data_IF_552437273930
#
_entry.id   IF_552437273930
#
_cell.length_a   1.000
_cell.length_b   1.000
_cell.length_c   1.000
_cell.angle_alpha   90.00
_cell.angle_beta   90.00
_cell.angle_gamma   90.00
#
_symmetry.space_group_name_H-M   'P 1'
#
loop_
_entity.id
_entity.type
_entity.pdbx_description
1 polymer ?
#
# COMPACT_ATOMS: atom_id res chain seq x y z
N UNK A 1 16.65 -1.84 -23.98
CA UNK A 1 15.49 -2.54 -23.79
C UNK A 1 14.69 -1.14 -23.54
N UNK A 2 12.98 -0.93 -23.56
CA UNK A 2 12.75 0.06 -22.61
C UNK A 2 11.81 -0.97 -21.84
N UNK A 3 12.36 -0.46 -20.67
CA UNK A 3 12.44 -1.21 -19.26
C UNK A 3 10.80 -0.67 -18.88
N UNK A 4 10.74 0.65 -18.78
CA UNK A 4 9.28 1.49 -18.37
C UNK A 4 7.92 0.91 -18.54
N UNK A 5 7.78 0.00 -19.86
CA UNK A 5 7.09 -0.35 -20.42
C UNK A 5 7.16 -2.11 -19.91
N UNK A 6 7.66 -2.85 -19.38
CA UNK A 6 7.52 -4.15 -18.59
C UNK A 6 6.10 -4.43 -17.87
N UNK A 7 5.83 -3.46 -17.31
CA UNK A 7 4.13 -3.67 -16.69
C UNK A 7 3.42 -3.57 -17.64
N UNK A 8 3.08 -2.69 -18.68
CA UNK A 8 2.03 -2.50 -19.58
C UNK A 8 2.24 -4.02 -20.30
N UNK A 9 3.72 -4.31 -20.94
CA UNK A 9 3.17 -5.10 -21.76
C UNK A 9 2.65 -6.84 -20.64
N UNK A 10 3.16 -6.86 -19.95
CA UNK A 10 2.70 -7.77 -19.03
C UNK A 10 1.16 -8.01 -18.86
N UNK A 11 0.85 -6.97 -18.28
CA UNK A 11 -0.78 -6.75 -18.74
C UNK A 11 -1.57 -6.79 -19.91
N UNK A 12 -1.06 -6.58 -20.70
CA UNK A 12 -1.63 -6.97 -22.20
C UNK A 12 -1.80 -8.62 -22.60
N UNK A 13 -0.88 -8.87 -22.42
CA UNK A 13 -0.15 -10.43 -22.45
C UNK A 13 -1.29 -11.23 -21.26
N UNK A 14 -1.32 -10.94 -20.27
CA UNK A 14 -2.08 -11.30 -19.03
C UNK A 14 -2.98 -11.34 -19.81
N UNK A 15 -4.40 -10.45 -19.95
CA UNK A 15 -4.88 -9.79 -20.42
C UNK A 15 -5.94 -10.74 -21.96
N UNK A 16 -5.11 -10.64 -23.04
CA UNK A 16 -4.68 -11.69 -23.97
C UNK A 16 -5.31 -13.19 -23.55
N UNK A 17 -3.84 -13.48 -22.89
CA UNK A 17 -3.87 -15.29 -22.83
C UNK A 17 -5.22 -15.31 -22.10
N UNK A 18 -6.51 -14.41 -20.84
CA UNK A 18 -6.63 -14.94 -20.40
C UNK A 18 -6.42 -15.27 -18.68
N UNK A 19 -4.87 -15.07 -18.47
CA UNK A 19 -4.11 -15.58 -17.07
C UNK A 19 -4.19 -14.28 -16.64
N UNK A 20 -4.73 -14.08 -15.37
CA UNK A 20 -4.09 -12.55 -14.57
C UNK A 20 -3.05 -13.04 -14.18
N UNK A 21 -2.05 -11.41 -14.05
CA UNK A 21 -0.94 -11.51 -13.07
C UNK A 21 -0.62 -11.38 -11.92
N UNK A 22 0.44 -12.47 -11.66
CA UNK A 22 0.27 -12.23 -10.20
C UNK A 22 1.00 -11.47 -9.54
N UNK A 23 0.42 -11.01 -8.38
CA UNK A 23 0.89 -9.42 -7.24
C UNK A 23 2.15 -9.70 -7.00
N UNK A 24 2.47 -11.08 -7.31
CA UNK A 24 3.83 -11.18 -6.28
C UNK A 24 5.47 -11.52 -7.43
N UNK A 25 4.54 -11.39 -8.91
CA UNK A 25 5.00 -11.76 -9.99
C UNK A 25 6.52 -11.25 -9.79
N UNK A 26 7.76 -11.64 -10.13
CA UNK A 26 8.89 -10.41 -10.71
C UNK A 26 8.77 -9.49 -11.08
N UNK A 27 9.06 -8.37 -10.71
CA UNK A 27 9.51 -7.21 -11.87
C UNK A 27 8.69 -6.74 -12.28
N UNK A 28 7.14 -7.00 -12.38
CA UNK A 28 5.92 -6.88 -13.50
C UNK A 28 4.75 -6.70 -12.33
N UNK A 29 4.95 -7.32 -11.08
CA UNK A 29 3.89 -7.57 -9.97
C UNK A 29 3.53 -6.84 -9.28
N UNK A 30 2.21 -6.05 -8.90
CA UNK A 30 1.72 -4.97 -8.01
C UNK A 30 2.48 -5.26 -6.52
N UNK A 31 2.41 -6.16 -6.55
CA UNK A 31 3.18 -6.10 -4.55
C UNK A 31 4.41 -6.23 -4.40
N UNK A 32 5.19 -6.09 -5.15
CA UNK A 32 6.81 -6.24 -5.27
C UNK A 32 7.28 -4.73 -4.49
N UNK A 33 6.68 -3.84 -5.04
CA UNK A 33 7.11 -2.40 -3.94
C UNK A 33 6.43 -1.64 -3.00
N UNK A 34 5.13 -2.55 -2.83
CA UNK A 34 4.16 -2.49 -1.49
C UNK A 34 5.25 -2.80 -0.50
N UNK A 35 5.12 -2.03 0.57
CA UNK A 35 6.22 -1.79 1.68
C UNK A 35 5.01 -1.84 2.75
N UNK A 36 5.32 -2.51 3.90
CA UNK A 36 4.38 -2.02 5.00
C UNK A 36 4.49 -1.18 6.03
N UNK A 37 3.95 -0.25 6.45
CA UNK A 37 4.78 0.73 7.09
C UNK A 37 5.13 1.03 8.79
N UNK A 38 6.25 0.47 8.73
CA UNK A 38 7.06 -0.07 9.94
C UNK A 38 8.46 0.28 9.95
N UNK A 39 9.06 -0.54 10.04
CA UNK A 39 10.19 0.19 10.22
C UNK A 39 11.36 -0.10 8.62
N UNK A 40 10.79 -1.00 7.87
CA UNK A 40 10.64 -0.87 6.86
C UNK A 40 9.97 0.05 5.92
N UNK A 41 8.71 0.84 5.92
CA UNK A 41 8.49 1.74 5.34
C UNK A 41 9.41 3.14 5.42
N UNK A 42 9.86 3.30 6.75
CA UNK A 42 10.69 4.32 7.27
C UNK A 42 12.28 3.90 6.90
N UNK A 43 12.40 2.98 6.57
CA UNK A 43 13.85 2.46 5.66
C UNK A 43 13.69 2.93 4.28
N UNK A 44 12.60 2.63 3.26
CA UNK A 44 12.53 2.92 2.05
C UNK A 44 12.30 4.45 1.63
N UNK A 45 11.51 5.15 2.87
CA UNK A 45 11.36 6.66 2.55
C UNK A 45 12.49 7.32 2.89
N UNK A 46 13.59 6.99 3.73
CA UNK A 46 14.80 7.25 4.27
C UNK A 46 15.71 7.47 3.13
N UNK A 47 15.80 6.28 2.98
CA UNK A 47 16.84 5.74 1.56
C UNK A 47 16.58 4.34 0.80
N UNK A 48 15.65 4.52 -0.36
CA UNK A 48 14.72 3.20 -1.16
C UNK A 48 15.94 2.04 -1.50
N UNK A 49 17.10 2.89 -1.68
CA UNK A 49 18.05 1.37 -1.71
C UNK A 49 18.00 0.44 -0.91
N UNK A 50 18.14 0.94 0.28
CA UNK A 50 17.70 -0.26 1.47
C UNK A 50 16.65 -1.36 1.13
N UNK A 51 15.95 -1.25 0.34
CA UNK A 51 15.20 -2.56 0.30
C UNK A 51 14.40 -2.42 -0.94
N UNK A 52 14.89 -1.86 -2.12
CA UNK A 52 14.38 -1.85 -3.33
C UNK A 52 15.91 -1.68 -4.19
N UNK A 53 16.21 -3.13 -4.87
CA UNK A 53 17.19 -2.91 -5.69
C UNK A 53 17.45 -2.54 -7.19
N UNK A 54 16.00 -2.34 -7.17
CA UNK A 54 15.82 -0.70 -8.42
C UNK A 54 14.33 0.15 -8.37
N UNK A 55 14.01 1.31 -8.73
CA UNK A 55 13.70 2.00 -8.90
C UNK A 55 11.87 1.38 -9.34
N UNK A 56 10.56 1.79 -8.47
CA UNK A 56 9.66 0.99 -9.23
C UNK A 56 9.36 1.84 -10.79
N UNK A 57 9.84 2.78 -10.75
CA UNK A 57 9.14 3.85 -11.90
C UNK A 57 10.45 3.23 -13.31
N UNK A 58 11.30 2.60 -12.82
CA UNK A 58 12.40 1.84 -13.84
C UNK A 58 11.66 0.71 -14.57
N UNK A 59 10.73 -0.12 -14.18
CA UNK A 59 9.98 -1.08 -14.63
C UNK A 59 8.20 -0.93 -14.81
N UNK A 60 8.00 0.48 -14.89
CA UNK A 60 6.55 1.51 -15.29
C UNK A 60 5.97 0.90 -13.96
N UNK A 61 6.25 0.55 -12.45
CA UNK A 61 5.34 0.46 -11.52
C UNK A 61 5.62 1.64 -10.33
N UNK A 62 4.88 2.00 -9.70
CA UNK A 62 4.84 2.70 -8.30
C UNK A 62 5.44 2.14 -6.70
N UNK A 63 5.68 3.27 -6.22
CA UNK A 63 5.75 2.57 -4.56
C UNK A 63 4.78 2.39 -3.92
N UNK A 64 4.44 1.58 -3.11
CA UNK A 64 2.72 1.69 -2.68
C UNK A 64 3.70 1.27 -0.69
N UNK A 65 2.66 2.25 0.09
CA UNK A 65 2.83 2.24 1.48
C UNK A 65 1.59 1.55 1.63
N UNK A 66 1.63 0.44 2.48
CA UNK A 66 0.51 -0.46 2.46
C UNK A 66 0.40 -0.12 4.41
N UNK A 67 -0.99 -0.34 4.86
CA UNK A 67 -1.01 0.02 6.27
C UNK A 67 -1.31 -1.96 7.07
N UNK A 68 -1.12 -2.17 7.80
CA UNK A 68 -0.90 -3.62 8.49
C UNK A 68 -0.77 -3.67 9.91
N UNK A 69 -1.05 -4.69 10.35
CA UNK A 69 -0.51 -4.97 11.63
C UNK A 69 0.91 -4.47 12.29
N UNK A 70 1.46 -4.38 11.68
CA UNK A 70 2.86 -3.78 12.16
C UNK A 70 3.20 -1.99 12.04
N UNK A 71 1.94 -1.72 11.28
CA UNK A 71 1.92 -0.14 11.58
C UNK A 71 1.55 0.49 12.44
N UNK A 72 2.69 2.31 12.35
CA UNK A 72 2.31 3.09 13.33
C UNK A 72 1.51 3.96 12.99
N UNK A 73 0.45 4.87 14.07
CA UNK A 73 0.03 5.78 13.97
C UNK A 73 0.30 6.83 12.84
N UNK A 74 1.91 7.16 13.49
CA UNK A 74 2.25 8.47 12.10
C UNK A 74 2.27 7.50 10.40
N UNK A 75 1.98 6.06 10.38
CA UNK A 75 1.67 6.07 8.85
C UNK A 75 0.54 5.83 8.48
N UNK A 76 -0.29 5.76 8.94
CA UNK A 76 -1.53 5.95 9.01
C UNK A 76 -2.17 7.24 8.69
N UNK A 77 -1.54 7.92 9.13
CA UNK A 77 -1.78 9.62 9.19
C UNK A 77 -0.99 10.18 8.15
N UNK A 78 0.09 9.75 7.77
CA UNK A 78 0.83 10.03 6.56
C UNK A 78 0.52 9.45 5.36
N UNK A 79 -0.12 8.37 5.65
CA UNK A 79 -1.21 8.11 4.01
C UNK A 79 -2.36 8.57 3.79
N UNK A 80 -3.09 8.82 4.76
CA UNK A 80 -4.09 9.82 4.54
C UNK A 80 -4.20 10.86 3.85
N UNK A 81 -2.65 11.72 4.98
CA UNK A 81 -2.56 13.09 4.08
C UNK A 81 -2.02 12.98 2.75
N UNK A 82 -0.97 12.06 2.61
CA UNK A 82 -0.79 11.72 1.17
C UNK A 82 -1.18 11.27 0.26
N UNK A 83 -2.28 10.41 -0.06
CA UNK A 83 -3.19 9.47 -1.03
C UNK A 83 -4.44 10.14 -0.86
N UNK A 84 -5.23 10.47 0.34
CA UNK A 84 -6.42 11.12 0.31
C UNK A 84 -6.92 12.35 0.45
N UNK A 85 -5.68 13.01 1.12
CA UNK A 85 -5.80 14.65 1.29
C UNK A 85 -6.55 14.94 2.53
N UNK A 86 -6.72 13.69 3.64
CA UNK A 86 -7.85 13.81 4.97
C UNK A 86 -6.02 13.79 6.15
N UNK A 87 -6.74 14.66 6.79
CA UNK A 87 -5.91 15.21 7.86
C UNK A 87 -6.58 14.57 9.06
N UNK A 88 -5.84 13.51 9.94
CA UNK A 88 -6.27 12.99 10.92
C UNK A 88 -5.66 13.10 11.99
N UNK A 89 -6.55 13.69 13.22
CA UNK A 89 -5.88 13.57 14.52
C UNK A 89 -5.36 12.02 15.16
N UNK A 90 -4.84 12.37 16.18
CA UNK A 90 -3.64 11.53 16.97
C UNK A 90 -5.18 10.41 17.51
N UNK A 91 -6.16 10.63 17.86
CA UNK A 91 -6.97 9.99 18.35
C UNK A 91 -7.77 9.21 17.33
N UNK A 92 -8.20 9.75 16.09
CA UNK A 92 -8.57 9.38 15.08
C UNK A 92 -7.50 7.89 14.21
N UNK A 93 -6.39 8.76 14.31
CA UNK A 93 -5.26 7.60 13.80
C UNK A 93 -4.96 6.60 15.03
N UNK A 94 -5.25 6.55 15.96
CA UNK A 94 -5.00 5.65 16.74
C UNK A 94 -6.34 4.92 16.78
N UNK A 95 -7.62 5.56 16.12
CA UNK A 95 -8.57 4.31 16.01
C UNK A 95 -8.98 3.64 15.21
N UNK A 96 -7.99 4.12 13.77
CA UNK A 96 -8.82 3.43 12.40
C UNK A 96 -7.31 2.21 12.70
N UNK A 97 -6.26 2.62 13.37
CA UNK A 97 -4.67 1.46 13.51
C UNK A 97 -5.50 0.57 13.93
N UNK A 98 -6.60 0.79 15.20
CA UNK A 98 -6.86 -0.32 15.69
C UNK A 98 -7.59 -1.57 15.13
N UNK A 99 -8.38 -0.83 14.03
CA UNK A 99 -9.49 -1.62 13.86
C UNK A 99 -8.43 -2.22 12.37
N UNK A 100 -7.63 -1.60 11.78
CA UNK A 100 -6.78 -2.36 11.03
C UNK A 100 -5.70 -3.49 11.56
N UNK A 101 -5.03 -3.20 12.86
CA UNK A 101 -4.51 -4.55 12.90
C UNK A 101 -5.67 -5.91 13.16
N UNK A 102 -6.29 -5.67 13.86
CA UNK A 102 -7.58 -6.47 14.11
C UNK A 102 -8.12 -7.35 12.72
N UNK A 103 -8.57 -6.02 11.61
CA UNK A 103 -8.96 -6.40 10.42
C UNK A 103 -7.53 -7.85 9.46
N UNK A 104 -6.38 -6.66 9.67
CA UNK A 104 -4.99 -7.38 9.07
C UNK A 104 -4.60 -8.71 9.52
N UNK A 105 -4.81 -9.10 11.06
CA UNK A 105 -4.37 -10.54 11.79
C UNK A 105 -5.22 -11.24 11.06
N UNK A 106 -6.57 -10.75 11.08
CA UNK A 106 -7.76 -12.05 10.91
C UNK A 106 -7.41 -12.29 9.04
N UNK A 107 -7.27 -11.20 8.41
CA UNK A 107 -7.03 -11.82 6.64
C UNK A 107 -5.96 -12.02 6.84
N UNK A 108 -4.85 -12.18 7.20
CA UNK A 108 -3.53 -12.35 7.31
C UNK A 108 -3.11 -11.58 6.11
N UNK A 109 -3.23 -10.49 5.95
CA UNK A 109 -2.91 -9.43 4.89
C UNK A 109 -2.82 -7.69 5.48
N UNK A 110 -2.04 -7.08 4.66
CA UNK A 110 -2.25 -5.64 4.58
C UNK A 110 -3.72 -5.18 4.04
N UNK A 111 -3.94 -4.04 4.74
CA UNK A 111 -5.69 -3.43 4.05
C UNK A 111 -5.31 -3.01 3.00
N UNK A 112 -6.75 -2.90 2.05
CA UNK A 112 -6.70 -2.38 0.52
C UNK A 112 -6.81 -0.37 0.66
N UNK A 113 -6.93 0.18 0.43
CA UNK A 113 -7.48 2.14 0.41
C UNK A 113 -8.96 1.82 0.79
N UNK A 114 -9.60 0.98 -0.01
CA UNK A 114 -11.07 0.68 -0.18
C UNK A 114 -11.32 0.43 1.55
N UNK A 115 -11.00 -0.76 1.65
CA UNK A 115 -10.73 -1.27 3.91
C UNK A 115 -10.26 -0.12 4.26
N UNK A 116 -9.54 0.87 4.20
CA UNK A 116 -9.16 2.09 5.72
C UNK A 116 -10.26 3.30 5.10
N UNK A 117 -10.44 2.78 3.73
CA UNK A 117 -11.55 4.27 3.64
C UNK A 117 -12.84 3.68 4.54
N UNK A 118 -13.27 2.40 4.39
CA UNK A 118 -14.58 2.44 5.06
C UNK A 118 -14.12 2.38 6.47
N UNK A 119 -12.99 2.06 7.06
CA UNK A 119 -13.06 2.21 8.36
C UNK A 119 -13.01 3.72 8.74
N UNK A 120 -12.04 4.60 8.24
CA UNK A 120 -12.55 6.12 8.77
C UNK A 120 -14.43 6.58 8.01
N UNK A 121 -15.21 5.95 7.30
CA UNK A 121 -16.18 6.63 7.25
C UNK A 121 -17.17 5.93 7.95
N UNK A 122 -16.78 4.64 8.32
CA UNK A 122 -17.67 3.91 9.89
C UNK A 122 -17.66 4.93 10.81
N UNK A 123 -16.14 5.58 11.39
CA UNK A 123 -15.71 6.29 12.61
C UNK A 123 -16.66 7.58 12.68
N UNK A 124 -16.64 7.99 11.32
CA UNK A 124 -17.11 9.37 10.91
C UNK A 124 -18.97 9.72 10.89
N UNK A 125 -19.16 8.44 10.64
CA UNK A 125 -20.76 8.26 9.88
C UNK A 125 -21.48 7.67 11.44
N UNK A 126 -20.70 7.69 12.59
CA UNK A 126 -21.33 7.15 13.91
C UNK A 126 -21.49 8.03 14.83
N UNK A 127 -21.28 10.11 13.86
CA UNK A 127 -21.15 11.10 14.64
C UNK A 127 -22.72 11.54 14.22
N UNK A 128 -23.80 11.18 13.44
CA UNK A 128 -24.84 11.85 13.27
C UNK A 128 -25.88 10.51 13.23
#
# INVERSE_FOLDING_TARGET
YNTTLFREVAEYVAQASGRALSVSKPIVGSGIFAHESGIHGDGVLKNPLTYEVFSPEEVGLERQIVIGKHSGTAAVRSKFTREYSIELDDTEASQILARVREMSIELKRSLFDKELMYIYEELHGKTR
#
